data_IF_367104371581
#
_entry.id   IF_367104371581
#
_cell.length_a   1.000
_cell.length_b   1.000
_cell.length_c   1.000
_cell.angle_alpha   90.00
_cell.angle_beta   90.00
_cell.angle_gamma   90.00
#
_symmetry.space_group_name_H-M   'P 1'
#
loop_
_entity.id
_entity.type
_entity.pdbx_description
1 polymer ?
#
# COMPACT_ATOMS: atom_id res chain seq x y z
N UNK A 1 -72.82 -25.92 62.56
CA UNK A 1 -72.31 -26.73 61.87
C UNK A 1 -71.30 -25.69 61.26
N UNK A 2 -69.81 -25.49 61.74
CA UNK A 2 -69.40 -24.35 60.72
C UNK A 2 -68.40 -25.02 60.15
N UNK A 3 -67.65 -25.64 59.25
CA UNK A 3 -66.59 -26.14 58.20
C UNK A 3 -65.68 -25.00 58.19
N UNK A 4 -64.48 -25.27 58.83
CA UNK A 4 -63.56 -24.29 58.42
C UNK A 4 -62.70 -25.10 57.77
N UNK A 5 -62.54 -24.29 55.72
CA UNK A 5 -61.52 -24.82 55.17
C UNK A 5 -60.10 -24.20 55.11
N UNK A 6 -59.41 -25.32 54.94
CA UNK A 6 -57.61 -25.10 55.07
C UNK A 6 -57.23 -24.95 53.87
N UNK A 7 -56.74 -23.73 53.44
CA UNK A 7 -55.70 -23.28 52.22
C UNK A 7 -54.69 -23.77 52.41
N UNK A 8 -54.22 -24.26 51.15
CA UNK A 8 -52.56 -24.82 51.31
C UNK A 8 -52.14 -23.50 50.70
N UNK A 9 -50.84 -23.33 51.33
CA UNK A 9 -49.86 -22.93 50.89
C UNK A 9 -49.00 -22.76 49.49
N UNK A 10 -49.11 -21.91 48.66
CA UNK A 10 -48.31 -22.32 47.48
C UNK A 10 -46.81 -21.80 47.69
N UNK A 11 -45.47 -22.58 47.76
CA UNK A 11 -43.93 -22.23 47.63
C UNK A 11 -44.27 -21.99 46.00
N UNK A 12 -43.49 -20.24 46.21
CA UNK A 12 -42.57 -20.04 45.29
C UNK A 12 -41.63 -20.44 45.05
N UNK A 13 -41.37 -21.11 43.99
CA UNK A 13 -39.73 -21.01 43.77
C UNK A 13 -39.08 -20.26 42.54
N UNK A 14 -38.24 -19.25 43.24
CA UNK A 14 -37.08 -18.65 42.28
C UNK A 14 -36.30 -19.24 41.91
N UNK A 15 -36.80 -19.57 40.28
CA UNK A 15 -35.37 -20.30 39.55
C UNK A 15 -34.73 -18.58 39.19
N UNK A 16 -33.23 -18.50 39.17
CA UNK A 16 -32.27 -17.47 39.05
C UNK A 16 -31.52 -17.75 37.92
N UNK A 17 -32.44 -17.28 36.62
CA UNK A 17 -31.29 -17.28 35.31
C UNK A 17 -29.87 -16.05 35.33
N UNK A 18 -29.19 -17.53 35.58
CA UNK A 18 -27.48 -16.76 35.26
C UNK A 18 -27.11 -16.17 33.94
N UNK A 19 -27.48 -15.08 33.52
CA UNK A 19 -27.43 -14.82 32.42
C UNK A 19 -25.36 -14.63 32.07
N UNK A 20 -24.85 -15.49 31.73
CA UNK A 20 -23.05 -15.57 31.74
C UNK A 20 -23.43 -15.14 30.30
N UNK A 21 -22.83 -13.53 30.60
CA UNK A 21 -22.45 -13.05 29.08
C UNK A 21 -20.81 -13.29 28.71
N UNK A 22 -20.97 -13.70 27.45
CA UNK A 22 -19.98 -13.97 26.71
C UNK A 22 -19.36 -13.22 26.15
N UNK A 23 -18.63 -12.66 26.86
CA UNK A 23 -17.45 -11.62 26.47
C UNK A 23 -16.76 -12.22 25.14
N UNK A 24 -16.87 -11.76 24.10
CA UNK A 24 -16.41 -12.37 22.62
C UNK A 24 -14.62 -11.18 22.46
N UNK A 25 -14.01 -11.47 22.67
CA UNK A 25 -12.87 -10.90 22.69
C UNK A 25 -12.28 -10.80 21.21
N UNK A 26 -12.56 -9.32 20.56
CA UNK A 26 -12.14 -8.87 18.95
C UNK A 26 -10.90 -8.95 19.09
N UNK A 27 -10.15 -10.35 18.29
CA UNK A 27 -9.33 -10.40 18.37
C UNK A 27 -8.62 -9.42 17.09
N UNK A 28 -7.63 -8.40 16.74
CA UNK A 28 -7.39 -7.29 16.12
C UNK A 28 -6.94 -8.42 14.69
N UNK A 29 -7.74 -8.40 13.85
CA UNK A 29 -7.08 -9.33 12.02
C UNK A 29 -5.71 -8.78 12.21
N UNK A 30 -4.90 -9.46 12.25
CA UNK A 30 -3.10 -9.37 12.05
C UNK A 30 -3.04 -8.78 10.61
N UNK A 31 -2.53 -7.04 10.27
CA UNK A 31 -2.48 -6.98 8.64
C UNK A 31 -1.67 -7.67 7.92
N UNK A 32 -2.38 -8.53 6.56
CA UNK A 32 -1.77 -9.37 6.10
C UNK A 32 -0.55 -8.98 5.21
N UNK A 33 0.70 -9.29 5.32
CA UNK A 33 1.53 -8.79 4.29
C UNK A 33 0.97 -8.21 2.75
N UNK A 34 2.06 -7.32 2.30
CA UNK A 34 0.95 -7.41 0.79
C UNK A 34 1.56 -8.44 0.26
N UNK A 35 1.12 -8.65 -0.83
CA UNK A 35 0.96 -9.86 -1.91
C UNK A 35 2.28 -9.12 -3.06
N UNK A 36 3.00 -10.00 -3.51
CA UNK A 36 4.32 -9.71 -4.09
C UNK A 36 4.11 -9.98 -5.89
N UNK A 37 4.76 -9.33 -6.32
CA UNK A 37 4.83 -9.89 -7.71
C UNK A 37 6.98 -10.71 -7.93
N UNK A 38 6.80 -11.64 -8.89
CA UNK A 38 8.10 -11.43 -9.44
C UNK A 38 8.33 -11.10 -10.68
N UNK A 39 9.81 -10.62 -10.69
CA UNK A 39 9.58 -9.81 -11.69
C UNK A 39 9.42 -9.99 -13.16
N UNK A 40 9.34 -11.37 -13.61
CA UNK A 40 8.63 -11.74 -14.55
C UNK A 40 7.06 -11.11 -14.95
N UNK A 41 6.18 -11.65 -13.69
CA UNK A 41 4.91 -11.15 -13.57
C UNK A 41 4.54 -9.57 -13.66
N UNK A 42 5.69 -8.64 -13.13
CA UNK A 42 4.99 -7.34 -12.55
C UNK A 42 5.84 -7.18 -14.40
N UNK A 43 6.84 -7.50 -14.75
CA UNK A 43 7.05 -6.79 -16.11
C UNK A 43 6.14 -7.05 -17.04
N UNK A 44 5.29 -7.60 -17.21
CA UNK A 44 4.32 -8.40 -18.28
C UNK A 44 3.36 -7.67 -17.57
N UNK A 45 2.51 -7.19 -16.98
CA UNK A 45 1.51 -6.36 -16.49
C UNK A 45 1.86 -4.53 -16.33
N UNK A 46 3.27 -4.13 -16.53
CA UNK A 46 3.73 -2.81 -16.77
C UNK A 46 3.88 -2.78 -18.27
N UNK A 47 4.72 -4.02 -19.21
CA UNK A 47 3.93 -3.56 -20.22
C UNK A 47 3.02 -4.09 -20.97
N UNK A 48 2.03 -4.62 -20.52
CA UNK A 48 0.39 -4.38 -20.92
C UNK A 48 -0.12 -2.82 -20.56
N UNK A 49 0.33 -2.30 -19.54
CA UNK A 49 -0.04 -0.96 -19.43
C UNK A 49 0.60 0.06 -20.54
N UNK A 50 1.54 -0.12 -21.31
CA UNK A 50 2.42 0.65 -21.72
C UNK A 50 3.50 1.19 -20.76
N UNK A 51 3.78 0.67 -19.59
CA UNK A 51 4.75 1.28 -18.79
C UNK A 51 6.28 0.83 -19.72
N UNK A 52 7.18 1.46 -19.65
CA UNK A 52 8.60 0.97 -20.63
C UNK A 52 9.48 1.17 -19.13
N UNK A 53 10.69 0.16 -18.95
CA UNK A 53 11.66 0.94 -17.86
C UNK A 53 13.08 0.88 -18.54
N UNK A 54 14.33 1.46 -17.69
CA UNK A 54 15.66 1.03 -18.43
C UNK A 54 16.38 1.12 -17.29
N UNK A 55 17.55 0.01 -17.34
CA UNK A 55 18.28 -0.52 -16.01
C UNK A 55 19.98 -0.36 -16.57
N UNK A 56 20.84 -0.04 -16.05
CA UNK A 56 22.22 0.98 -16.27
C UNK A 56 22.99 -0.11 -16.81
N UNK A 57 22.58 -1.51 -16.39
CA UNK A 57 23.15 -2.86 -16.54
C UNK A 57 22.66 -4.02 -17.66
N UNK A 58 21.65 -3.19 -17.84
CA UNK A 58 20.93 -3.99 -18.96
C UNK A 58 20.08 -5.12 -18.70
N UNK A 59 19.76 -5.42 -16.71
CA UNK A 59 19.36 -6.46 -16.15
C UNK A 59 18.21 -6.29 -15.55
N UNK A 60 17.70 -7.46 -14.58
CA UNK A 60 16.96 -7.37 -13.08
C UNK A 60 17.24 -8.46 -12.48
N UNK A 61 18.77 -8.59 -12.06
CA UNK A 61 18.83 -8.94 -10.66
C UNK A 61 18.81 -8.11 -9.96
N UNK A 62 17.97 -8.10 -8.68
CA UNK A 62 17.92 -7.50 -7.11
C UNK A 62 18.65 -7.10 -6.64
N UNK A 63 19.98 -8.24 -6.19
CA UNK A 63 20.82 -7.81 -5.84
C UNK A 63 21.87 -7.18 -6.39
N UNK A 64 21.73 -6.20 -7.68
CA UNK A 64 22.65 -5.24 -8.61
C UNK A 64 22.34 -4.04 -8.44
N UNK A 65 22.66 -3.23 -7.55
CA UNK A 65 22.38 -1.84 -7.95
C UNK A 65 21.93 -1.29 -9.55
N UNK A 66 23.13 -1.90 -10.31
CA UNK A 66 23.07 -1.38 -11.90
C UNK A 66 21.57 -1.60 -12.76
N UNK A 67 21.20 -2.59 -11.98
CA UNK A 67 19.50 -3.22 -12.46
C UNK A 67 18.64 -2.60 -12.25
N UNK A 68 17.59 -2.64 -12.62
CA UNK A 68 16.17 -2.41 -12.23
C UNK A 68 15.27 -3.49 -12.12
N UNK A 69 14.71 -4.10 -11.24
CA UNK A 69 14.13 -4.64 -10.53
C UNK A 69 12.78 -5.00 -10.43
N UNK A 70 11.84 -5.81 -10.25
CA UNK A 70 10.45 -5.69 -10.47
C UNK A 70 10.16 -6.60 -9.18
N UNK A 71 11.64 -7.84 -8.83
CA UNK A 71 11.25 -9.08 -7.86
C UNK A 71 10.74 -8.47 -6.45
N UNK A 72 9.78 -9.57 -6.07
CA UNK A 72 9.24 -9.04 -4.74
C UNK A 72 8.87 -7.63 -4.86
N UNK A 73 8.26 -6.70 -5.76
CA UNK A 73 7.48 -5.77 -5.66
C UNK A 73 5.85 -6.06 -5.29
N UNK A 74 5.57 -5.13 -4.59
CA UNK A 74 3.98 -4.76 -3.83
C UNK A 74 3.08 -4.79 -4.92
N UNK A 75 2.38 -5.69 -5.37
CA UNK A 75 0.58 -5.81 -6.08
C UNK A 75 0.53 -4.00 -6.02
N UNK A 76 0.25 -3.92 -5.33
CA UNK A 76 -0.46 -2.56 -5.29
C UNK A 76 0.79 -1.16 -5.88
N UNK A 77 1.58 -1.37 -5.43
CA UNK A 77 2.72 -0.59 -6.14
C UNK A 77 2.94 -0.88 -7.98
N UNK A 78 2.66 -2.01 -8.14
CA UNK A 78 2.06 -2.04 -9.90
C UNK A 78 1.40 -1.26 -10.07
N UNK A 79 -0.10 -1.78 -9.70
CA UNK A 79 -1.41 -0.79 -9.33
C UNK A 79 -1.34 0.39 -9.79
N UNK A 80 -0.55 1.07 -8.82
CA UNK A 80 -0.40 1.91 -8.64
C UNK A 80 0.39 2.88 -9.54
N UNK A 81 1.24 2.39 -9.78
CA UNK A 81 1.83 3.18 -11.30
C UNK A 81 1.07 3.08 -12.24
N UNK A 82 0.33 1.67 -12.92
CA UNK A 82 -0.35 1.80 -14.00
C UNK A 82 -1.46 2.42 -13.81
N UNK A 83 -2.06 2.98 -12.56
CA UNK A 83 -3.08 4.15 -12.42
C UNK A 83 -2.93 5.41 -13.06
N UNK A 84 -1.43 5.93 -12.15
CA UNK A 84 -0.65 7.05 -12.68
C UNK A 84 -0.52 7.14 -14.11
N UNK A 85 -0.22 6.09 -14.87
CA UNK A 85 -0.28 6.17 -15.84
C UNK A 85 -1.03 6.28 -16.70
N UNK A 86 -2.29 5.87 -16.06
CA UNK A 86 -3.86 5.96 -16.90
C UNK A 86 -4.19 7.80 -16.61
N UNK A 87 -4.32 7.68 -15.28
CA UNK A 87 -4.58 8.82 -15.26
C UNK A 87 -4.25 10.75 -15.75
N UNK A 88 -2.58 10.06 -15.83
CA UNK A 88 -1.73 11.51 -16.28
C UNK A 88 -1.96 11.49 -17.81
N UNK A 89 -2.12 10.05 -18.33
CA UNK A 89 -1.63 10.17 -19.76
C UNK A 89 -0.07 10.48 -20.99
N UNK A 90 0.87 10.24 -19.45
CA UNK A 90 2.07 10.60 -19.85
C UNK A 90 3.07 9.53 -20.24
N UNK A 91 4.00 9.66 -21.08
CA UNK A 91 4.56 7.91 -21.43
C UNK A 91 5.28 7.82 -20.00
N UNK A 92 5.67 6.88 -19.60
CA UNK A 92 6.29 6.37 -18.48
C UNK A 92 7.21 5.67 -18.41
N UNK A 93 8.30 5.51 -18.18
CA UNK A 93 9.40 4.99 -17.67
C UNK A 93 10.09 4.99 -15.92
N UNK A 94 10.02 3.54 -16.16
CA UNK A 94 10.79 2.75 -14.72
C UNK A 94 11.99 3.09 -14.64
N UNK A 95 12.60 3.72 -13.83
CA UNK A 95 14.39 4.14 -13.56
C UNK A 95 14.69 3.48 -12.57
N UNK A 96 14.15 2.68 -10.96
CA UNK A 96 14.49 1.92 -10.45
C UNK A 96 13.00 1.51 -9.59
N UNK A 97 13.53 0.07 -9.32
CA UNK A 97 12.41 -1.09 -8.74
C UNK A 97 12.90 -1.12 -7.09
N UNK A 98 13.05 -2.58 -6.97
CA UNK A 98 13.11 -3.40 -5.98
C UNK A 98 15.20 -3.65 -6.08
N UNK A 99 15.59 -3.42 -6.67
CA UNK A 99 17.40 -3.45 -6.49
C UNK A 99 17.53 -2.84 -5.18
N UNK A 100 18.93 -3.58 -4.85
CA UNK A 100 19.66 -2.73 -3.75
C UNK A 100 20.26 -1.29 -4.75
N UNK A 101 20.73 -0.91 -3.37
CA UNK A 101 21.31 0.75 -3.58
C UNK A 101 20.33 1.75 -3.90
N UNK A 102 19.08 1.60 -2.96
CA UNK A 102 18.02 2.22 -2.24
C UNK A 102 18.49 2.91 -0.78
N UNK A 103 17.81 3.72 -0.14
CA UNK A 103 18.13 3.90 1.23
C UNK A 103 16.61 2.65 1.71
N UNK A 104 17.11 2.26 2.86
CA UNK A 104 16.40 0.99 3.75
C UNK A 104 14.81 1.95 4.37
N UNK A 105 14.23 0.97 4.91
CA UNK A 105 12.74 1.60 6.06
C UNK A 105 11.89 0.43 5.63
N UNK A 106 10.76 0.56 6.04
CA UNK A 106 9.39 -0.08 5.88
C UNK A 106 8.85 -0.03 4.41
N UNK A 107 9.17 1.43 3.83
CA UNK A 107 7.98 2.07 2.74
C UNK A 107 9.26 1.78 1.78
N UNK A 108 10.59 0.96 1.62
CA UNK A 108 11.66 0.84 0.79
C UNK A 108 11.33 0.57 -0.66
N UNK A 109 11.96 0.79 -1.66
CA UNK A 109 12.30 -0.05 -2.87
C UNK A 109 11.96 -1.24 -2.59
N UNK A 110 13.52 -2.01 -1.62
CA UNK A 110 13.55 -3.23 -0.95
C UNK A 110 12.21 -3.83 -1.09
N UNK A 111 11.34 -3.26 0.17
CA UNK A 111 10.46 -3.71 0.53
C UNK A 111 9.36 -3.72 -0.80
N UNK A 112 9.52 -3.46 -1.77
CA UNK A 112 8.73 -3.06 -2.87
C UNK A 112 7.61 -2.05 -3.52
N UNK A 113 7.62 -1.32 -2.09
CA UNK A 113 6.90 -0.06 -2.12
C UNK A 113 7.41 1.05 -2.95
N UNK A 114 8.05 1.23 -3.44
CA UNK A 114 8.56 1.84 -4.45
C UNK A 114 9.05 1.84 -6.00
N UNK A 115 9.11 2.67 -6.67
CA UNK A 115 9.49 2.97 -7.91
C UNK A 115 10.02 4.70 -8.21
N UNK A 116 10.93 4.45 -8.99
CA UNK A 116 11.58 5.41 -9.42
C UNK A 116 10.85 5.65 -10.95
N UNK A 117 10.43 6.76 -11.42
CA UNK A 117 10.39 7.25 -12.83
C UNK A 117 11.29 8.53 -13.61
N UNK A 118 11.25 8.56 -14.52
CA UNK A 118 11.95 9.71 -15.39
C UNK A 118 10.87 10.85 -15.41
N UNK A 119 11.79 11.93 -15.09
CA UNK A 119 10.85 13.32 -14.82
C UNK A 119 10.76 14.18 -16.36
N UNK A 120 9.89 13.37 -16.83
CA UNK A 120 9.24 14.05 -18.65
C UNK A 120 8.40 15.85 -17.87
N UNK A 121 8.36 16.63 -19.16
CA UNK A 121 8.09 17.55 -18.90
C UNK A 121 6.25 17.25 -18.48
N UNK A 122 5.69 16.09 -19.09
CA UNK A 122 4.45 15.54 -18.78
C UNK A 122 4.42 15.36 -17.08
N UNK A 123 5.06 14.57 -17.08
CA UNK A 123 5.02 13.65 -15.83
C UNK A 123 5.04 14.79 -14.68
N UNK A 124 6.31 15.67 -14.97
CA UNK A 124 6.46 17.03 -13.91
C UNK A 124 5.01 18.00 -13.99
N UNK A 125 4.64 17.76 -14.92
CA UNK A 125 3.58 19.05 -15.17
C UNK A 125 2.11 18.51 -14.47
N UNK A 126 2.07 16.98 -14.33
CA UNK A 126 1.23 16.27 -14.10
C UNK A 126 1.14 16.45 -12.56
N UNK A 127 1.97 15.91 -11.91
CA UNK A 127 2.37 16.10 -10.68
C UNK A 127 2.19 17.36 -10.05
N UNK A 128 2.90 18.13 -10.40
CA UNK A 128 2.94 19.65 -9.60
C UNK A 128 1.58 20.00 -9.85
N UNK A 129 0.92 19.86 -10.90
CA UNK A 129 -0.50 20.44 -11.21
C UNK A 129 -1.83 19.87 -10.16
N UNK A 130 -1.88 18.75 -10.40
CA UNK A 130 -2.86 17.67 -9.55
C UNK A 130 -2.66 16.82 -8.05
N UNK A 131 -1.24 17.16 -7.49
CA UNK A 131 -1.10 16.81 -6.37
C UNK A 131 -0.82 17.72 -5.39
N UNK A 132 -1.38 17.66 -3.96
CA UNK A 132 -0.75 18.66 -3.14
C UNK A 132 0.50 18.89 -3.13
N UNK A 133 1.22 19.82 -3.13
CA UNK A 133 2.17 20.00 -2.35
C UNK A 133 2.49 19.79 -0.92
N UNK A 134 3.46 19.11 -0.34
CA UNK A 134 3.44 19.23 1.15
C UNK A 134 4.37 19.11 1.91
N UNK A 135 5.64 19.47 1.12
CA UNK A 135 6.88 20.10 2.20
C UNK A 135 8.28 19.47 1.36
N UNK A 136 9.40 19.78 2.05
CA UNK A 136 10.27 18.95 1.53
C UNK A 136 10.53 18.06 2.38
N UNK A 137 11.45 16.38 1.96
CA UNK A 137 12.29 15.73 2.59
C UNK A 137 12.93 16.11 3.26
N UNK A 138 13.02 15.87 4.95
CA UNK A 138 14.59 15.71 5.54
C UNK A 138 14.96 15.04 5.17
N UNK A 139 16.69 15.62 4.96
CA UNK A 139 18.03 15.21 4.17
C UNK A 139 18.67 15.58 3.15
N UNK A 140 17.27 15.35 2.43
CA UNK A 140 17.55 15.74 0.58
C UNK A 140 17.17 17.21 0.17
N UNK A 141 15.86 17.43 1.46
CA UNK A 141 15.07 18.82 0.52
C UNK A 141 14.41 18.45 -1.32
N UNK A 142 14.11 16.90 -1.17
CA UNK A 142 13.40 16.44 -2.35
C UNK A 142 11.91 17.15 -2.24
N UNK A 143 11.32 18.05 -3.10
CA UNK A 143 10.29 18.39 -3.23
C UNK A 143 9.34 17.52 -3.46
N UNK A 144 8.17 17.44 -1.97
CA UNK A 144 6.84 15.89 -2.02
C UNK A 144 5.46 16.69 -2.42
N UNK A 145 5.17 16.12 -3.26
CA UNK A 145 3.89 15.97 -3.34
C UNK A 145 2.80 14.87 -3.00
N UNK A 146 1.65 14.63 -2.70
CA UNK A 146 0.77 13.72 -1.60
C UNK A 146 -0.32 13.65 -3.23
N UNK A 147 -0.61 12.97 -3.87
CA UNK A 147 -1.84 12.31 -4.78
C UNK A 147 -3.36 12.07 -3.64
N UNK A 148 -4.39 12.21 -4.01
CA UNK A 148 -5.48 12.06 -3.37
C UNK A 148 -5.83 10.72 -3.32
N UNK A 149 -5.04 9.35 -3.42
CA UNK A 149 -5.02 8.26 -2.88
C UNK A 149 -3.65 8.19 -2.32
N UNK A 150 -3.15 8.98 -1.39
CA UNK A 150 -1.98 9.36 -0.21
C UNK A 150 -0.79 8.81 -0.95
N UNK A 151 -0.39 8.23 -2.26
CA UNK A 151 0.71 8.23 -2.19
C UNK A 151 1.59 9.59 -2.76
N UNK A 152 3.29 9.90 -2.34
CA UNK A 152 4.18 10.34 -2.36
C UNK A 152 4.93 10.59 -3.40
N UNK A 153 5.25 11.64 -3.73
CA UNK A 153 5.88 11.52 -5.04
C UNK A 153 6.92 12.58 -4.59
N UNK A 154 8.40 12.54 -4.65
CA UNK A 154 9.25 13.06 -4.36
C UNK A 154 10.10 13.42 -5.51
N UNK A 155 10.45 14.68 -5.59
CA UNK A 155 11.37 15.46 -6.76
C UNK A 155 12.43 15.26 -6.67
N UNK A 156 13.41 14.08 -6.41
CA UNK A 156 15.09 13.99 -6.57
C UNK A 156 15.59 14.38 -7.77
N UNK A 157 16.61 14.83 -8.05
CA UNK A 157 17.23 15.52 -9.29
C UNK A 157 17.33 14.89 -10.47
N UNK A 158 17.59 13.41 -10.72
CA UNK A 158 17.03 12.70 -11.55
C UNK A 158 15.95 11.82 -12.21
N UNK A 159 15.24 12.10 -10.92
CA UNK A 159 13.76 11.23 -11.37
C UNK A 159 12.60 11.48 -10.03
N UNK A 160 11.76 11.11 -9.96
CA UNK A 160 10.62 10.98 -8.94
C UNK A 160 10.49 9.41 -8.59
N UNK A 161 10.70 9.56 -7.04
CA UNK A 161 11.03 8.67 -6.40
C UNK A 161 9.84 8.36 -5.56
N UNK A 162 8.58 7.41 -5.88
CA UNK A 162 7.10 7.38 -5.57
C UNK A 162 7.19 5.83 -4.88
N UNK A 163 6.46 6.81 -3.47
CA UNK A 163 6.11 5.64 -2.11
C UNK A 163 4.59 5.70 -2.70
N UNK A 164 4.06 4.22 -2.90
CA UNK A 164 2.61 3.61 -2.43
C UNK A 164 2.38 2.69 -1.16
N UNK A 165 1.59 3.83 -0.45
CA UNK A 165 1.62 3.32 1.18
C UNK A 165 0.67 2.33 1.25
N UNK A 166 -0.53 2.43 0.18
CA UNK A 166 -1.95 1.21 0.24
C UNK A 166 -1.64 0.30 -1.07
N UNK A 167 -2.53 -0.57 -0.69
CA UNK A 167 -3.02 -1.87 -1.51
C UNK A 167 -4.07 -1.05 -2.52
N UNK A 168 -4.09 -0.83 -3.71
CA UNK A 168 -5.33 -0.58 -4.32
C UNK A 168 -6.99 -1.12 -4.35
N UNK A 169 -7.53 -0.84 -4.00
CA UNK A 169 -9.00 -1.01 -3.32
C UNK A 169 -9.67 -1.70 -4.63
#
# INVERSE_FOLDING_TARGET
MSRRMVRPAALAASTALLAGGLLAATVPAASAAPAKYSHAAAAQKLRAAGIAWTSSGGCSNRNNRRCTSFERINRSTVAGVIDFRKASRCAVTITGGTETGHASGTYSHWNGYKVDIQPTTCVNRYITRKFRYVGQRPGDHAKQYKSPSGNVYAREGSHWDITYYRAAR
#
